data_IF_714642638961
#
_entry.id   IF_714642638961
#
_cell.length_a   1.000
_cell.length_b   1.000
_cell.length_c   1.000
_cell.angle_alpha   90.00
_cell.angle_beta   90.00
_cell.angle_gamma   90.00
#
_symmetry.space_group_name_H-M   'P 1'
#
loop_
_entity.id
_entity.type
_entity.pdbx_description
1 polymer ?
#
# COMPACT_ATOMS: atom_id res chain seq x y z
N UNK A 1 6.33 13.58 17.20
CA UNK A 1 7.18 12.38 16.44
C UNK A 1 7.49 12.40 15.01
N UNK A 2 9.13 12.83 15.45
CA UNK A 2 10.13 13.34 14.24
C UNK A 2 9.71 12.55 12.74
N UNK A 3 9.76 13.79 11.22
CA UNK A 3 8.90 12.90 10.60
C UNK A 3 9.96 11.85 10.15
N UNK A 4 11.58 11.71 10.17
CA UNK A 4 11.91 11.23 9.81
C UNK A 4 12.13 9.33 10.47
N UNK A 5 11.34 9.34 12.10
CA UNK A 5 11.10 8.51 12.51
C UNK A 5 9.91 7.86 11.85
N UNK A 6 8.62 8.44 11.41
CA UNK A 6 7.78 7.77 10.79
C UNK A 6 8.40 7.20 9.38
N UNK A 7 9.26 7.69 8.75
CA UNK A 7 9.32 7.14 7.15
C UNK A 7 10.40 5.38 7.85
N UNK A 8 11.40 6.30 9.00
CA UNK A 8 12.28 5.01 9.14
C UNK A 8 11.60 4.13 9.78
N UNK A 9 10.45 4.14 10.85
CA UNK A 9 9.84 2.83 10.91
C UNK A 9 8.65 2.41 9.68
N UNK A 10 8.01 3.14 8.94
CA UNK A 10 7.62 2.72 8.09
C UNK A 10 8.34 1.98 7.04
N UNK A 11 9.09 1.74 6.62
CA UNK A 11 10.84 0.83 5.63
C UNK A 11 10.92 0.06 6.42
N UNK A 12 10.68 0.00 8.04
CA UNK A 12 11.61 -1.11 9.11
C UNK A 12 10.53 -2.33 8.89
N UNK A 13 9.03 -1.81 9.10
CA UNK A 13 7.83 -2.43 8.89
C UNK A 13 7.78 -3.16 7.39
N UNK A 14 7.75 -2.20 6.37
CA UNK A 14 7.42 -2.77 5.39
C UNK A 14 8.62 -4.54 5.21
N UNK A 15 9.94 -4.07 5.46
CA UNK A 15 10.96 -5.33 5.54
C UNK A 15 10.64 -6.23 6.39
N UNK A 16 9.78 -6.08 7.60
CA UNK A 16 9.23 -6.94 8.19
C UNK A 16 8.09 -7.54 7.33
N UNK A 17 6.98 -7.21 7.21
CA UNK A 17 6.14 -7.66 5.97
C UNK A 17 6.50 -8.70 5.42
N UNK A 18 7.82 -8.06 4.65
CA UNK A 18 8.12 -8.63 3.36
C UNK A 18 9.15 -9.99 4.04
N UNK A 19 9.29 -10.31 4.94
CA UNK A 19 10.21 -11.40 5.53
C UNK A 19 8.94 -12.64 6.14
N UNK A 20 7.84 -11.53 6.62
CA UNK A 20 6.73 -12.39 7.25
C UNK A 20 6.37 -13.39 6.15
N UNK A 21 5.88 -12.86 4.94
CA UNK A 21 4.82 -12.84 3.96
C UNK A 21 5.73 -13.81 3.18
N UNK A 22 7.48 -13.71 3.23
CA UNK A 22 8.13 -14.77 2.53
C UNK A 22 8.21 -16.15 2.89
N UNK A 23 8.08 -16.18 4.76
CA UNK A 23 8.08 -17.05 5.50
C UNK A 23 6.55 -18.20 5.50
N UNK A 24 5.52 -17.48 5.05
CA UNK A 24 4.54 -18.03 5.12
C UNK A 24 3.88 -18.33 3.90
N UNK A 25 4.67 -17.80 2.40
CA UNK A 25 4.00 -17.97 1.40
C UNK A 25 5.07 -18.98 0.97
N UNK A 26 6.27 -19.31 1.34
CA UNK A 26 7.54 -20.26 0.83
C UNK A 26 8.34 -20.03 -0.21
N UNK A 27 8.13 -18.10 -0.36
CA UNK A 27 8.20 -17.52 -1.75
C UNK A 27 8.59 -15.94 -1.17
N UNK A 28 10.04 -16.19 -1.93
CA UNK A 28 11.14 -14.63 -1.91
C UNK A 28 9.96 -13.24 -2.25
N UNK A 29 9.83 -12.35 -1.17
CA UNK A 29 9.14 -11.54 -1.78
C UNK A 29 9.85 -10.11 -1.90
N UNK A 30 11.14 -10.03 -2.58
CA UNK A 30 11.50 -9.40 -2.99
C UNK A 30 10.93 -7.65 -3.05
N UNK A 31 11.16 -7.12 -1.99
CA UNK A 31 10.69 -5.55 -1.99
C UNK A 31 10.98 -4.85 -3.62
N UNK A 32 10.40 -4.51 -4.36
CA UNK A 32 10.11 -3.77 -5.72
C UNK A 32 10.73 -4.43 -6.46
N UNK A 33 11.01 -6.12 -6.69
CA UNK A 33 10.84 -6.87 -7.91
C UNK A 33 9.71 -7.73 -7.56
N UNK A 34 9.24 -8.68 -7.03
CA UNK A 34 8.41 -9.21 -7.25
C UNK A 34 7.27 -8.55 -6.77
N UNK A 35 5.86 -9.24 -7.71
CA UNK A 35 4.65 -8.36 -7.28
C UNK A 35 4.18 -8.15 -5.63
N UNK A 36 4.17 -9.23 -4.87
CA UNK A 36 3.74 -8.94 -3.37
C UNK A 36 4.98 -7.77 -2.70
N UNK A 37 6.07 -8.09 -3.21
CA UNK A 37 7.45 -7.26 -2.30
C UNK A 37 6.66 -6.02 -3.03
N UNK A 38 6.95 -5.26 -4.43
CA UNK A 38 6.56 -4.14 -4.91
C UNK A 38 5.09 -3.31 -4.29
N UNK A 39 3.88 -4.30 -4.01
CA UNK A 39 2.96 -4.15 -3.37
C UNK A 39 3.39 -3.76 -1.90
N UNK A 40 3.91 -4.52 -1.40
CA UNK A 40 4.31 -4.19 0.16
C UNK A 40 5.44 -2.80 0.11
N UNK A 41 6.07 -2.56 -0.53
CA UNK A 41 6.77 -1.47 -0.71
C UNK A 41 6.30 -0.19 -1.18
N UNK A 42 5.31 -0.21 -1.57
CA UNK A 42 4.33 0.98 -2.39
C UNK A 42 3.64 1.23 -1.28
N UNK A 43 2.79 0.19 -0.95
CA UNK A 43 1.61 0.60 0.30
C UNK A 43 1.87 1.25 2.05
N UNK A 44 3.07 0.16 2.12
CA UNK A 44 4.02 0.70 3.35
C UNK A 44 5.17 1.62 3.74
N UNK A 45 5.86 1.09 2.33
CA UNK A 45 7.09 1.74 2.56
C UNK A 45 7.45 3.31 1.74
N UNK A 46 6.09 3.34 1.30
CA UNK A 46 5.88 4.92 0.51
C UNK A 46 4.33 5.54 0.76
N UNK A 47 3.10 4.55 0.88
CA UNK A 47 1.80 5.38 1.17
C UNK A 47 1.55 5.60 2.08
N UNK A 48 1.80 4.69 3.43
CA UNK A 48 1.61 4.94 4.93
C UNK A 48 2.51 5.81 4.95
N UNK A 49 3.63 6.32 5.25
CA UNK A 49 4.51 7.35 5.47
C UNK A 49 3.89 9.10 5.09
N UNK A 50 3.41 9.19 3.11
CA UNK A 50 2.94 9.94 3.21
C UNK A 50 1.86 10.72 3.23
N UNK A 51 0.77 9.32 3.59
CA UNK A 51 -0.97 9.07 4.21
C UNK A 51 -0.38 10.13 5.44
N UNK A 52 0.49 9.69 7.06
CA UNK A 52 0.96 10.51 7.61
C UNK A 52 1.16 11.73 7.35
N UNK A 53 1.76 12.14 6.51
CA UNK A 53 2.95 13.14 6.90
C UNK A 53 1.85 13.91 6.08
N UNK A 54 1.16 13.66 5.37
CA UNK A 54 -0.11 14.65 4.49
C UNK A 54 -1.11 15.14 5.57
N UNK A 55 -1.51 14.26 6.37
CA UNK A 55 -2.35 14.63 7.48
C UNK A 55 -1.72 15.73 8.53
N UNK A 56 0.07 15.60 8.98
CA UNK A 56 0.24 16.50 9.47
C UNK A 56 0.55 17.67 9.20
N UNK A 57 0.55 17.62 7.76
CA UNK A 57 1.27 18.88 7.25
C UNK A 57 0.43 19.48 6.64
N UNK A 58 -1.03 19.26 5.85
CA UNK A 58 -1.97 19.26 5.47
C UNK A 58 -1.97 19.28 3.86
N UNK A 59 -0.66 18.73 3.75
CA UNK A 59 -0.28 18.93 2.35
C UNK A 59 -1.01 18.06 1.33
N UNK A 60 -1.56 19.14 0.29
CA UNK A 60 -2.45 17.54 -0.66
C UNK A 60 -1.65 17.30 -2.15
N UNK A 61 -0.52 17.41 -2.44
CA UNK A 61 0.32 17.13 -2.81
C UNK A 61 1.07 15.67 -2.33
N UNK A 62 1.35 15.43 -0.86
CA UNK A 62 1.87 13.98 -0.27
C UNK A 62 0.50 12.86 0.09
N UNK A 63 -0.65 13.61 -0.25
CA UNK A 63 -1.96 12.82 0.00
C UNK A 63 -2.07 12.14 -1.48
N UNK A 64 -1.72 13.11 -2.50
CA UNK A 64 -1.62 12.40 -3.84
C UNK A 64 -0.54 11.25 -3.78
N UNK A 65 0.68 11.52 -4.03
CA UNK A 65 1.34 10.52 -3.27
C UNK A 65 1.42 9.63 -2.87
N UNK A 66 0.42 9.32 -1.52
CA UNK A 66 0.16 8.19 -1.06
C UNK A 66 -1.23 7.36 -1.65
N UNK A 67 -1.90 8.35 -2.19
CA UNK A 67 -3.11 7.79 -3.31
C UNK A 67 -2.01 6.78 -4.53
N UNK A 68 -1.37 7.51 -5.04
CA UNK A 68 -0.67 6.51 -6.31
C UNK A 68 0.06 5.65 -5.78
N UNK A 69 0.60 5.78 -4.23
CA UNK A 69 1.24 4.38 -3.41
C UNK A 69 0.61 3.41 -3.68
N UNK A 70 -0.19 3.77 -3.20
CA UNK A 70 -1.47 2.73 -2.72
C UNK A 70 -2.41 2.14 -3.93
N UNK A 71 -2.80 3.24 -5.13
CA UNK A 71 -3.03 2.74 -6.28
C UNK A 71 -2.46 1.71 -7.04
N UNK A 72 -1.07 1.81 -7.14
CA UNK A 72 0.31 1.27 -7.71
C UNK A 72 0.58 -0.28 -7.04
N UNK A 73 0.49 -0.27 -5.49
CA UNK A 73 0.84 -1.52 -4.96
C UNK A 73 -1.22 -2.32 -5.21
N UNK A 74 -2.19 -1.77 -4.97
CA UNK A 74 -2.89 -2.54 -5.99
C UNK A 74 -2.90 -3.30 -7.24
N UNK A 75 -2.36 -2.19 -8.12
CA UNK A 75 -2.33 -2.69 -9.22
C UNK A 75 -1.17 -3.79 -9.64
N UNK A 76 -0.04 -3.69 -8.66
CA UNK A 76 1.15 -4.96 -8.91
C UNK A 76 0.41 -5.60 -8.73
N UNK A 77 -0.01 -5.96 -7.46
CA UNK A 77 -0.73 -7.71 -7.36
C UNK A 77 -1.72 -8.06 -8.20
N UNK A 78 -2.66 -6.88 -8.89
CA UNK A 78 -3.22 -7.62 -9.93
C UNK A 78 -2.71 -7.81 -11.23
N UNK A 79 -1.70 -7.44 -11.65
CA UNK A 79 -0.40 -7.54 -12.56
C UNK A 79 0.02 -9.24 -12.10
N UNK A 80 0.45 -8.85 -11.14
CA UNK A 80 1.39 -10.29 -10.76
C UNK A 80 0.04 -11.68 -10.66
N UNK A 81 -1.19 -11.32 -10.51
CA UNK A 81 -2.56 -12.36 -10.57
C UNK A 81 -2.71 -12.73 -11.73
N UNK A 82 -2.63 -11.86 -12.52
CA UNK A 82 -3.20 -11.80 -14.28
C UNK A 82 -1.52 -12.70 -14.65
N UNK A 83 -0.28 -12.46 -14.40
CA UNK A 83 0.79 -13.60 -14.41
C UNK A 83 0.33 -14.65 -13.86
N UNK A 84 0.15 -15.06 -13.21
CA UNK A 84 -0.01 -16.66 -12.70
C UNK A 84 1.24 -16.48 -11.35
N UNK A 85 1.66 -15.11 -11.25
CA UNK A 85 2.85 -15.46 -9.92
C UNK A 85 2.34 -15.14 -8.50
N UNK A 86 1.36 -15.09 -8.79
CA UNK A 86 1.10 -14.84 -6.99
C UNK A 86 0.17 -16.26 -7.31
N UNK A 87 0.83 -16.94 -6.02
CA UNK A 87 0.56 -18.75 -5.38
C UNK A 87 -0.90 -18.96 -5.90
N UNK A 88 -0.90 -19.97 -6.04
CA UNK A 88 -2.10 -20.99 -6.11
C UNK A 88 -3.13 -20.99 -4.98
N UNK A 89 -3.31 -20.24 -3.72
CA UNK A 89 -4.30 -20.05 -2.90
C UNK A 89 -5.08 -18.87 -3.93
N UNK A 90 -5.04 -18.04 -5.02
CA UNK A 90 -5.74 -17.43 -5.40
C UNK A 90 -7.15 -18.10 -6.33
N UNK A 91 -6.85 -19.32 -6.19
CA UNK A 91 -7.91 -20.09 -7.01
C UNK A 91 -9.19 -20.44 -6.36
N UNK A 92 -9.46 -20.00 -5.31
CA UNK A 92 -10.40 -19.66 -4.65
C UNK A 92 -10.79 -19.09 -3.45
N UNK A 93 -12.12 -18.14 -2.72
CA UNK A 93 -12.31 -18.31 -1.26
C UNK A 93 -12.25 -16.55 -0.97
N UNK A 94 -11.41 -16.44 -0.12
CA UNK A 94 -11.86 -15.21 0.24
C UNK A 94 -10.31 -14.02 0.21
N UNK A 95 -9.02 -14.41 0.19
CA UNK A 95 -8.23 -13.63 -0.76
C UNK A 95 -8.78 -12.43 -1.48
N UNK A 96 -8.85 -12.38 -2.96
CA UNK A 96 -9.41 -11.18 -3.24
C UNK A 96 -10.45 -10.95 -2.86
N UNK A 97 -11.19 -11.06 -1.83
CA UNK A 97 -12.34 -10.31 -1.85
C UNK A 97 -11.58 -9.62 -0.35
N UNK A 98 -11.26 -9.89 0.47
CA UNK A 98 -10.08 -9.03 1.48
C UNK A 98 -8.93 -8.12 0.71
N UNK A 99 -8.63 -8.50 -0.24
CA UNK A 99 -7.62 -8.10 -1.07
C UNK A 99 -8.56 -6.47 -1.86
N UNK A 100 -9.75 -7.18 -2.35
CA UNK A 100 -10.79 -5.73 -2.95
C UNK A 100 -11.24 -4.96 -1.63
N UNK A 101 -11.23 -5.32 -0.83
CA UNK A 101 -12.27 -4.59 0.74
C UNK A 101 -11.10 -3.60 1.44
N UNK A 102 -9.57 -4.30 1.45
CA UNK A 102 -8.82 -3.33 1.89
C UNK A 102 -8.30 -2.54 1.26
N UNK A 103 -7.76 -2.38 0.01
CA UNK A 103 -7.22 -1.74 -0.85
C UNK A 103 -8.80 -0.20 -1.38
N UNK A 104 -9.97 -0.62 -1.91
CA UNK A 104 -11.19 -0.39 -1.97
C UNK A 104 -11.56 0.60 -0.25
N UNK A 105 -11.14 0.16 0.51
CA UNK A 105 -11.09 1.11 1.71
C UNK A 105 -9.96 2.40 1.64
N UNK A 106 -9.16 2.02 1.45
CA UNK A 106 -7.41 2.49 1.22
C UNK A 106 -7.81 3.74 0.02
N UNK A 107 -8.60 3.66 -1.03
CA UNK A 107 -8.74 4.02 -1.91
C UNK A 107 -9.67 5.02 -1.55
N UNK A 108 -10.65 4.36 -1.27
CA UNK A 108 -11.87 5.18 -0.71
C UNK A 108 -11.23 6.41 0.36
N UNK A 109 -10.66 6.30 1.42
CA UNK A 109 -10.37 6.70 2.00
C UNK A 109 -9.73 8.04 2.07
N UNK A 110 -9.11 7.89 1.01
CA UNK A 110 -7.70 8.56 0.69
C UNK A 110 -9.13 10.00 -0.40
N UNK A 111 -9.59 9.37 -1.14
CA UNK A 111 -10.79 10.33 -1.96
C UNK A 111 -11.74 10.91 -1.14
N UNK A 112 -12.04 10.30 0.32
CA UNK A 112 -12.97 10.88 0.77
C UNK A 112 -12.43 12.18 1.88
N UNK A 113 -10.60 12.22 1.83
CA UNK A 113 -10.11 13.25 2.65
C UNK A 113 -9.37 13.69 1.42
N UNK A 114 -9.42 13.64 -0.02
CA UNK A 114 -9.19 14.52 -1.02
C UNK A 114 -10.62 15.81 -1.38
N UNK A 115 -11.63 14.61 -0.61
CA UNK A 115 -13.09 15.29 -1.25
C UNK A 115 -13.12 16.40 0.12
N UNK A 116 -12.68 16.42 1.02
CA UNK A 116 -12.71 17.32 2.30
C UNK A 116 -11.78 18.16 1.72
N UNK A 117 -10.77 18.30 1.67
CA UNK A 117 -10.10 19.17 1.26
C UNK A 117 -9.99 20.15 0.48
N UNK A 118 -11.07 19.83 -0.56
CA UNK A 118 -11.81 20.61 -2.02
C UNK A 118 -12.73 21.22 -1.23
N UNK A 119 -13.54 20.72 -0.25
CA UNK A 119 -14.85 21.62 0.40
C UNK A 119 -14.35 22.53 1.64
N UNK A 120 -12.97 22.90 2.16
CA UNK A 120 -12.72 23.48 3.28
C UNK A 120 -12.71 24.97 2.60
N UNK A 121 -11.98 24.99 1.09
CA UNK A 121 -11.27 25.76 0.27
C UNK A 121 -12.75 26.60 -0.45
N UNK A 122 -13.98 26.15 -0.56
CA UNK A 122 -15.15 27.20 -1.21
C UNK A 122 -15.62 27.92 0.10
#
# INVERSE_FOLDING_TARGET
MNDSRVVGFSLLLAVGLAGVVSVVTDSLAILGQTPIGLAIYLAVGIGLPQFVLARRTGSPLRLGLAALAIGGAALAVLGGAAMGSLTEEWRLGIVPILFLAVFGMLIGSIVREFRTGFRTRS
#
